data_IF_583343670368
#
_entry.id   IF_583343670368
#
_cell.length_a   1.000
_cell.length_b   1.000
_cell.length_c   1.000
_cell.angle_alpha   90.00
_cell.angle_beta   90.00
_cell.angle_gamma   90.00
#
_symmetry.space_group_name_H-M   'P 1'
#
loop_
_entity.id
_entity.type
_entity.pdbx_description
1 polymer ?
#
# COMPACT_ATOMS: atom_id res chain seq x y z
N UNK A 1 50.25 1.48 -5.17
CA UNK A 1 49.24 1.72 -5.95
C UNK A 1 47.92 0.47 -5.42
N UNK A 2 48.06 0.38 -4.32
CA UNK A 2 46.93 -0.74 -3.48
C UNK A 2 46.10 -0.18 -3.01
N UNK A 3 45.64 1.36 -2.88
CA UNK A 3 44.51 2.39 -2.75
C UNK A 3 43.11 1.67 -3.06
N UNK A 4 43.16 0.99 -4.24
CA UNK A 4 41.94 2.13 -5.49
C UNK A 4 40.97 0.36 -4.64
N UNK A 5 41.58 -0.63 -4.58
CA UNK A 5 40.90 -2.11 -4.30
C UNK A 5 40.32 -2.01 -2.87
N UNK A 6 40.84 -1.59 -2.17
CA UNK A 6 40.64 -1.23 -0.47
C UNK A 6 39.74 -0.41 -0.31
N UNK A 7 39.88 0.50 -0.58
CA UNK A 7 38.33 1.96 -1.14
C UNK A 7 36.81 1.47 -2.06
N UNK A 8 37.22 0.62 -2.49
CA UNK A 8 36.28 -0.06 -3.01
C UNK A 8 35.53 -0.58 -2.46
N UNK A 9 36.11 -2.09 -1.57
CA UNK A 9 35.33 -2.73 -0.78
C UNK A 9 35.00 -2.02 0.80
N UNK A 10 35.52 -1.26 0.92
CA UNK A 10 35.09 0.16 2.21
C UNK A 10 33.65 0.48 1.87
N UNK A 11 33.99 0.68 0.68
CA UNK A 11 32.49 1.42 -0.21
C UNK A 11 31.38 0.65 -0.01
N UNK A 12 31.47 -0.67 -0.67
CA UNK A 12 30.41 -1.33 -0.78
C UNK A 12 30.13 -2.15 0.81
N UNK A 13 31.03 -2.32 1.52
CA UNK A 13 30.61 -2.66 3.25
C UNK A 13 29.61 -1.33 3.68
N UNK A 14 30.26 -0.30 3.07
CA UNK A 14 29.27 0.69 3.90
C UNK A 14 27.96 0.93 3.27
N UNK A 15 27.76 0.66 2.10
CA UNK A 15 26.44 0.65 1.26
C UNK A 15 25.79 -0.29 1.66
N UNK A 16 26.31 -1.79 1.93
CA UNK A 16 25.58 -3.19 2.40
C UNK A 16 24.82 -2.35 3.83
N UNK A 17 25.63 -1.66 4.95
CA UNK A 17 25.23 -1.57 6.23
C UNK A 17 24.44 -0.59 5.88
N UNK A 18 24.37 0.37 5.36
CA UNK A 18 23.06 1.82 5.03
C UNK A 18 21.92 0.97 4.72
N UNK A 19 21.86 -0.37 4.09
CA UNK A 19 20.51 -0.77 3.65
C UNK A 19 19.42 -0.64 4.22
N UNK A 20 19.48 -1.39 5.47
CA UNK A 20 18.46 -1.30 6.44
C UNK A 20 18.15 -0.09 7.36
N UNK A 21 18.94 0.50 7.88
CA UNK A 21 18.32 1.80 7.99
C UNK A 21 17.44 2.50 7.30
N UNK A 22 18.10 2.43 5.90
CA UNK A 22 17.44 3.18 4.88
C UNK A 22 15.74 2.20 4.36
N UNK A 23 15.67 1.54 4.27
CA UNK A 23 14.77 0.60 4.13
C UNK A 23 13.78 1.28 5.38
N UNK A 24 13.75 0.75 6.92
CA UNK A 24 13.23 1.45 8.01
C UNK A 24 12.96 2.64 7.81
N UNK A 25 13.49 3.32 7.37
CA UNK A 25 13.13 5.22 7.15
C UNK A 25 11.82 5.42 6.20
N UNK A 26 12.44 4.57 4.81
CA UNK A 26 11.51 4.63 3.91
C UNK A 26 10.15 3.52 4.05
N UNK A 27 10.08 2.87 4.77
CA UNK A 27 8.56 2.04 5.43
C UNK A 27 7.91 3.47 6.49
N UNK A 28 8.98 3.53 7.40
CA UNK A 28 8.79 5.01 7.90
C UNK A 28 7.74 6.39 7.48
N UNK A 29 8.37 6.36 6.09
CA UNK A 29 7.62 7.78 5.32
C UNK A 29 6.34 7.21 4.60
N UNK A 30 6.40 5.75 4.38
CA UNK A 30 5.05 5.50 3.54
C UNK A 30 4.19 5.31 4.57
N UNK A 31 3.96 4.86 6.03
CA UNK A 31 3.37 4.81 6.76
C UNK A 31 3.02 6.17 7.52
N UNK A 32 3.64 6.82 7.23
CA UNK A 32 3.57 8.40 7.63
C UNK A 32 2.77 9.27 6.80
N UNK A 33 2.99 8.81 5.61
CA UNK A 33 1.99 9.36 4.24
C UNK A 33 0.69 8.26 4.15
N UNK A 34 0.32 7.61 4.51
CA UNK A 34 -1.04 6.11 4.52
C UNK A 34 -2.17 7.17 5.32
N UNK A 35 -2.60 7.40 4.35
CA UNK A 35 -4.01 8.00 5.01
C UNK A 35 -5.25 7.47 5.23
N UNK A 36 -6.09 7.47 6.41
CA UNK A 36 -6.88 6.73 6.81
C UNK A 36 -8.21 6.85 6.34
N UNK A 37 -8.75 5.46 5.81
CA UNK A 37 -9.80 5.59 4.54
C UNK A 37 -11.09 6.34 4.83
N UNK A 38 -11.41 6.12 6.08
CA UNK A 38 -12.44 6.29 6.60
C UNK A 38 -12.72 8.43 6.39
N UNK A 39 -11.32 9.07 6.23
CA UNK A 39 -11.04 10.67 6.11
C UNK A 39 -10.88 11.13 4.35
N UNK A 40 -11.95 11.75 4.26
CA UNK A 40 -11.07 12.28 2.55
C UNK A 40 -9.96 12.51 2.12
N UNK A 41 -9.25 12.03 1.32
CA UNK A 41 -8.18 12.02 0.81
C UNK A 41 -7.54 13.29 0.27
N UNK A 42 -6.32 13.73 0.36
CA UNK A 42 -6.15 15.18 0.27
C UNK A 42 -5.12 14.80 -1.10
N UNK A 43 -4.64 13.87 -1.28
CA UNK A 43 -3.52 13.98 -2.19
C UNK A 43 -4.18 13.08 -3.36
N UNK A 44 -4.25 13.27 -4.71
CA UNK A 44 -4.76 12.79 -5.96
C UNK A 44 -3.76 11.90 -6.70
N UNK A 45 -4.39 10.63 -6.79
CA UNK A 45 -3.81 9.43 -7.82
C UNK A 45 -4.11 9.26 -8.98
N UNK A 46 -3.81 9.82 -10.24
CA UNK A 46 -4.42 9.85 -11.21
C UNK A 46 -3.89 8.90 -11.74
N UNK A 47 -4.83 7.78 -12.54
CA UNK A 47 -4.09 6.82 -13.37
C UNK A 47 -4.24 7.38 -14.91
N UNK A 48 -3.07 7.07 -15.46
CA UNK A 48 -3.03 7.43 -16.85
C UNK A 48 -3.29 6.14 -17.95
N UNK A 49 -3.15 4.97 -17.82
CA UNK A 49 -3.65 3.85 -18.87
C UNK A 49 -4.70 3.41 -17.69
N UNK A 50 -5.62 2.54 -19.03
CA UNK A 50 -6.70 1.73 -18.45
C UNK A 50 -6.17 0.73 -17.57
N UNK A 51 -6.99 0.67 -16.32
CA UNK A 51 -6.17 -0.80 -15.73
C UNK A 51 -7.39 -1.36 -14.62
N UNK A 52 -7.25 -2.36 -14.18
CA UNK A 52 -8.32 -2.80 -13.45
C UNK A 52 -7.98 -3.02 -11.73
N UNK A 53 -8.65 -2.67 -10.95
CA UNK A 53 -8.24 -1.56 -10.23
C UNK A 53 -8.53 -2.99 -8.85
N UNK A 54 -8.48 -3.81 -7.79
CA UNK A 54 -8.71 -4.77 -7.08
C UNK A 54 -8.72 -4.50 -6.06
N UNK A 55 -10.11 -4.46 -5.52
CA UNK A 55 -11.04 -3.73 -4.63
C UNK A 55 -10.87 -4.85 -3.28
N UNK A 56 -10.20 -5.14 -2.29
CA UNK A 56 -10.27 -6.36 -1.01
C UNK A 56 -11.54 -6.17 -0.74
N UNK A 57 -12.47 -6.99 -0.04
CA UNK A 57 -13.54 -7.23 0.78
C UNK A 57 -13.20 -7.39 1.75
N UNK A 58 -12.07 -7.93 2.49
CA UNK A 58 -11.61 -8.13 3.55
C UNK A 58 -10.06 -8.15 4.07
N UNK A 59 -9.72 -8.08 5.42
CA UNK A 59 -8.56 -7.78 5.55
C UNK A 59 -7.27 -9.07 4.94
N UNK A 60 -6.21 -9.12 3.88
CA UNK A 60 -5.87 -10.35 3.33
C UNK A 60 -6.39 -10.48 2.24
N UNK A 61 -7.61 -9.72 1.73
CA UNK A 61 -8.56 -10.29 0.42
C UNK A 61 -9.01 -11.64 0.98
N UNK A 62 -9.25 -12.29 2.07
CA UNK A 62 -9.49 -13.78 2.55
C UNK A 62 -10.70 -13.98 1.84
N UNK A 63 -11.65 -12.86 1.90
CA UNK A 63 -13.33 -13.01 1.38
C UNK A 63 -13.34 -12.80 -0.15
N UNK A 64 -12.51 -12.77 -0.86
CA UNK A 64 -12.10 -12.05 -2.09
C UNK A 64 -11.84 -11.08 -2.27
N UNK A 65 -12.15 -10.29 -3.45
CA UNK A 65 -11.75 -8.92 -4.34
C UNK A 65 -13.22 -8.67 -4.97
N UNK A 66 -13.39 -7.38 -5.05
CA UNK A 66 -13.79 -6.74 -6.77
C UNK A 66 -13.52 -6.07 -6.84
N UNK A 67 -13.44 -6.22 -8.56
CA UNK A 67 -12.30 -5.85 -9.79
C UNK A 67 -13.09 -4.98 -10.44
N UNK A 68 -12.56 -3.17 -10.32
CA UNK A 68 -13.50 -2.28 -11.11
C UNK A 68 -12.27 -1.70 -12.08
N UNK A 69 -12.70 -1.90 -13.35
CA UNK A 69 -12.48 -1.04 -14.68
C UNK A 69 -12.30 0.51 -14.40
N UNK A 70 -11.03 1.05 -14.75
CA UNK A 70 -10.56 2.53 -14.52
C UNK A 70 -9.64 3.09 -15.38
N UNK A 71 -10.72 4.50 -15.74
CA UNK A 71 -10.37 4.96 -16.80
C UNK A 71 -8.93 6.00 -16.79
N UNK A 72 -8.17 6.30 -17.85
CA UNK A 72 -7.32 7.38 -17.47
C UNK A 72 -8.15 8.47 -17.45
N UNK A 73 -7.41 9.29 -16.36
CA UNK A 73 -7.66 10.81 -15.56
C UNK A 73 -8.53 10.61 -14.37
N UNK A 74 -8.83 9.04 -14.26
CA UNK A 74 -9.74 8.76 -12.95
C UNK A 74 -8.80 9.20 -11.67
N UNK A 75 -9.06 9.51 -10.36
CA UNK A 75 -8.48 9.62 -9.29
C UNK A 75 -8.75 8.52 -8.51
N UNK A 76 -7.98 7.71 -8.15
CA UNK A 76 -7.93 6.26 -7.30
C UNK A 76 -7.77 6.51 -6.36
N UNK A 77 -7.57 7.70 -5.02
CA UNK A 77 -8.00 8.12 -4.03
C UNK A 77 -9.24 8.33 -4.08
N UNK A 78 -9.53 8.95 -4.39
CA UNK A 78 -11.31 9.34 -4.02
C UNK A 78 -11.87 8.20 -4.70
N UNK A 79 -11.93 7.61 -5.54
CA UNK A 79 -12.48 5.84 -6.28
C UNK A 79 -12.31 5.23 -4.94
N UNK A 80 -11.60 4.86 -4.58
CA UNK A 80 -10.99 4.02 -3.35
C UNK A 80 -11.69 4.55 -2.29
N UNK A 81 -11.67 5.81 -2.31
CA UNK A 81 -12.67 6.31 -0.69
C UNK A 81 -14.28 6.15 -1.01
N UNK A 82 -14.53 6.28 -2.01
CA UNK A 82 -16.05 6.22 -2.49
C UNK A 82 -16.60 4.46 -2.31
N UNK A 83 -15.91 4.31 -2.72
CA UNK A 83 -16.36 2.58 -2.45
C UNK A 83 -16.20 2.01 -0.79
N UNK A 84 -15.02 2.54 -0.28
CA UNK A 84 -15.19 1.86 1.02
C UNK A 84 -15.99 2.77 1.84
N UNK A 85 -16.21 3.46 1.92
CA UNK A 85 -17.35 4.48 3.03
C UNK A 85 -19.09 4.00 2.29
N UNK A 86 -18.76 3.23 1.36
CA UNK A 86 -20.32 2.74 1.05
C UNK A 86 -20.97 2.06 2.53
N UNK A 87 -22.12 2.33 2.88
CA UNK A 87 -22.98 1.14 3.71
C UNK A 87 -23.40 -0.24 3.41
N UNK A 88 -22.93 -1.42 3.69
CA UNK A 88 -23.63 -2.97 3.51
C UNK A 88 -23.78 -3.11 4.77
N UNK A 89 -25.47 -3.98 4.25
CA UNK A 89 -25.93 -4.87 5.27
C UNK A 89 -25.09 -6.00 5.76
N UNK A 90 -24.56 -5.80 7.06
CA UNK A 90 -23.93 -6.70 7.76
C UNK A 90 -24.60 -7.68 7.86
N UNK A 91 -26.31 -8.05 7.16
CA UNK A 91 -26.33 -9.33 7.29
C UNK A 91 -26.52 -10.08 6.20
N UNK A 92 -25.34 -9.18 5.32
CA UNK A 92 -25.58 -9.77 3.81
C UNK A 92 -24.27 -10.32 3.56
N UNK A 93 -22.77 -10.47 4.53
CA UNK A 93 -22.22 -10.68 4.48
C UNK A 93 -21.09 -11.50 5.62
N UNK A 94 -20.61 -12.56 5.49
CA UNK A 94 -20.11 -13.28 6.65
C UNK A 94 -18.52 -12.97 6.89
N UNK A 95 -18.37 -11.73 6.65
CA UNK A 95 -17.13 -11.42 6.94
C UNK A 95 -16.69 -11.13 8.17
N UNK A 96 -15.50 -10.98 8.80
CA UNK A 96 -15.09 -10.11 10.15
C UNK A 96 -15.11 -8.58 9.88
N UNK A 97 -15.80 -7.92 10.94
CA UNK A 97 -15.86 -6.34 11.28
C UNK A 97 -14.73 -6.02 12.58
N UNK A 98 -14.09 -5.50 12.15
CA UNK A 98 -13.42 -4.60 13.12
C UNK A 98 -13.26 -3.49 14.05
N UNK A 99 -14.26 -2.58 13.36
CA UNK A 99 -14.36 -1.35 13.79
C UNK A 99 -15.51 -1.36 14.96
N UNK A 100 -16.97 -1.31 14.65
CA UNK A 100 -17.88 -1.92 16.00
C UNK A 100 -19.09 -3.15 15.31
N UNK A 101 -19.79 -3.33 16.42
CA UNK A 101 -20.83 -4.67 16.29
C UNK A 101 -22.66 -3.90 16.45
N UNK A 102 -22.13 -2.34 16.84
CA UNK A 102 -23.39 -1.84 16.97
C UNK A 102 -24.65 -1.80 16.62
N UNK A 103 -25.24 -2.78 15.45
CA UNK A 103 -26.12 -2.41 14.38
C UNK A 103 -26.51 -1.14 13.34
N UNK A 104 -25.64 -0.17 13.69
CA UNK A 104 -25.56 0.72 13.18
C UNK A 104 -24.81 0.84 11.65
N UNK A 105 -25.30 0.68 10.50
CA UNK A 105 -24.58 0.08 9.03
C UNK A 105 -23.45 0.05 9.08
N UNK A 106 -22.77 -1.42 9.09
CA UNK A 106 -21.52 -1.09 8.44
C UNK A 106 -20.83 -0.85 7.27
N UNK A 107 -20.22 -0.36 6.98
CA UNK A 107 -19.19 0.38 6.03
C UNK A 107 -18.03 -0.90 5.34
N UNK A 108 -17.64 -0.63 4.31
CA UNK A 108 -17.17 -1.94 3.49
C UNK A 108 -15.72 -1.54 3.99
N UNK A 109 -14.98 -0.27 4.72
CA UNK A 109 -13.43 -0.23 5.20
C UNK A 109 -13.72 -1.20 6.54
N UNK A 110 -14.65 -1.35 7.02
CA UNK A 110 -14.63 -2.01 8.46
C UNK A 110 -14.04 -3.50 8.39
N UNK A 111 -14.43 -4.20 7.39
CA UNK A 111 -13.48 -5.27 7.47
C UNK A 111 -12.48 -5.68 6.36
N UNK A 112 -11.74 -4.45 6.42
CA UNK A 112 -10.37 -4.66 6.34
C UNK A 112 -9.16 -4.19 7.32
N UNK A 113 -9.71 -4.15 8.58
CA UNK A 113 -8.59 -4.27 9.53
C UNK A 113 -9.69 -2.94 10.99
N UNK A 114 -8.87 -2.66 12.05
CA UNK A 114 -9.03 -2.01 12.82
C UNK A 114 -8.63 -0.79 12.80
N UNK A 115 -7.70 0.18 11.74
CA UNK A 115 -7.25 1.17 10.66
C UNK A 115 -6.76 0.99 9.50
N UNK A 116 -7.53 0.69 8.78
CA UNK A 116 -6.80 0.72 7.71
C UNK A 116 -6.89 1.59 6.55
N UNK A 117 -5.51 1.83 6.19
CA UNK A 117 -5.19 2.99 5.89
C UNK A 117 -4.28 2.53 4.57
N UNK A 118 -4.59 3.87 3.47
CA UNK A 118 -4.11 3.23 2.11
C UNK A 118 -2.28 3.75 1.77
N UNK A 119 -1.49 3.06 1.71
CA UNK A 119 0.04 3.85 1.48
C UNK A 119 0.41 4.00 0.06
N UNK A 120 -0.35 3.61 -0.97
CA UNK A 120 -0.61 3.73 -2.45
C UNK A 120 -1.19 2.53 -2.92
N UNK A 121 -0.21 2.67 -4.53
CA UNK A 121 -1.07 1.78 -5.45
C UNK A 121 0.52 0.90 -5.99
N UNK A 122 0.00 -0.65 -6.69
CA UNK A 122 0.55 -1.23 -7.05
C UNK A 122 0.40 -1.41 -8.50
N UNK A 123 1.12 -1.11 -9.42
CA UNK A 123 0.84 -0.98 -10.40
C UNK A 123 1.23 -2.52 -11.42
N UNK A 124 0.91 -3.53 -11.73
CA UNK A 124 1.36 -4.89 -12.80
C UNK A 124 1.99 -4.34 -13.67
N UNK A 125 2.32 -4.99 -14.74
CA UNK A 125 2.66 -5.18 -16.48
C UNK A 125 1.28 -5.20 -17.37
N UNK A 126 0.28 -6.31 -16.60
CA UNK A 126 -0.55 -6.64 -17.01
C UNK A 126 -2.22 -5.17 -17.04
N UNK A 127 -1.64 -4.15 -16.05
CA UNK A 127 -3.16 -3.15 -16.31
C UNK A 127 -3.97 -3.44 -15.07
N UNK A 128 -3.17 -4.36 -13.91
CA UNK A 128 -4.02 -4.62 -12.78
C UNK A 128 -3.05 -3.32 -11.52
N UNK A 129 -4.16 -3.04 -10.90
CA UNK A 129 -3.97 -2.35 -10.06
C UNK A 129 -4.24 -2.75 -8.16
N UNK A 130 -3.17 -2.59 -7.47
CA UNK A 130 -3.54 -3.50 -6.13
C UNK A 130 -3.18 -2.31 -5.23
N UNK A 131 -4.23 -2.24 -4.19
CA UNK A 131 -4.10 -1.35 -2.93
C UNK A 131 -3.25 -1.78 -2.46
N UNK A 132 -1.95 -0.54 -2.25
CA UNK A 132 -1.44 -1.01 -0.38
C UNK A 132 -1.68 -0.60 0.49
N UNK A 133 -2.12 -1.45 1.42
CA UNK A 133 -2.73 -1.30 2.84
C UNK A 133 -1.55 -0.85 3.85
N UNK A 134 -1.90 -0.15 4.68
CA UNK A 134 -0.99 -0.22 6.02
C UNK A 134 -2.21 0.00 7.35
N UNK A 135 -2.00 -1.09 8.10
CA UNK A 135 -2.98 -0.69 9.53
C UNK A 135 -2.37 -0.56 10.58
N UNK A 136 -2.96 0.60 11.31
CA UNK A 136 -2.38 1.73 12.03
C UNK A 136 -2.41 0.57 13.25
N UNK A 137 -3.25 0.14 13.52
CA UNK A 137 -3.58 -0.69 15.26
C UNK A 137 -2.62 -1.96 14.87
N UNK A 138 -2.86 -3.27 14.11
CA UNK A 138 -2.48 -3.89 13.83
C UNK A 138 -0.17 -4.30 13.31
N UNK A 139 -0.22 -2.80 13.16
CA UNK A 139 0.69 -2.37 12.48
C UNK A 139 1.51 -3.07 11.56
N UNK A 140 0.33 -3.27 10.76
CA UNK A 140 0.77 -4.52 9.47
C UNK A 140 0.14 -4.00 7.78
N UNK A 141 1.10 -4.66 7.02
CA UNK A 141 1.27 -4.05 5.58
C UNK A 141 0.69 -5.05 4.71
N UNK A 142 0.17 -4.86 3.89
CA UNK A 142 -0.52 -5.67 2.96
C UNK A 142 -1.53 -5.37 1.64
N UNK A 143 -1.21 -5.76 0.42
CA UNK A 143 -1.57 -5.86 -1.16
C UNK A 143 -2.23 -7.25 -1.13
N UNK A 144 -3.28 -7.04 -1.73
CA UNK A 144 -4.30 -8.39 -2.08
C UNK A 144 -4.08 -9.38 -1.09
N UNK A 145 -3.83 -10.93 -1.20
CA UNK A 145 -3.88 -11.74 -0.17
C UNK A 145 -2.27 -11.89 0.30
N UNK A 146 -1.47 -11.13 0.12
CA UNK A 146 -0.01 -11.20 0.60
C UNK A 146 -0.16 -9.87 1.44
N UNK A 147 1.47 -10.12 2.60
CA UNK A 147 2.64 -9.18 3.36
C UNK A 147 3.10 -8.29 2.00
N UNK A 148 3.00 -7.41 1.45
CA UNK A 148 3.63 -6.21 1.06
C UNK A 148 5.26 -6.35 1.40
N UNK A 149 6.22 -6.17 0.78
CA UNK A 149 7.56 -6.10 1.24
C UNK A 149 8.10 -4.83 0.90
N UNK A 150 8.61 -3.95 1.25
CA UNK A 150 9.41 -3.07 0.52
C UNK A 150 10.92 -3.06 0.39
N UNK A 151 10.96 -3.44 -1.29
CA UNK A 151 12.36 -3.58 -1.06
C UNK A 151 13.07 -2.39 -2.15
N UNK A 152 14.71 -1.95 -1.33
CA UNK A 152 15.30 -0.88 -2.18
C UNK A 152 16.51 -1.51 -2.93
N UNK A 153 16.65 -0.18 -3.81
CA UNK A 153 17.62 -1.04 -4.95
C UNK A 153 18.86 0.72 -4.43
N UNK A 154 20.25 0.68 -4.66
CA UNK A 154 21.11 1.35 -4.70
C UNK A 154 20.99 2.25 -6.04
N UNK A 155 20.79 3.63 -5.68
CA UNK A 155 20.66 4.52 -6.98
C UNK A 155 21.99 5.39 -7.14
N UNK A 156 22.73 5.02 -7.81
CA UNK A 156 24.12 5.75 -8.35
C UNK A 156 23.93 6.84 -8.73
N UNK A 157 22.87 7.43 -8.98
CA UNK A 157 22.69 8.85 -9.51
C UNK A 157 22.22 10.09 -8.06
N UNK A 158 21.61 8.86 -7.27
CA UNK A 158 21.45 10.00 -6.36
C UNK A 158 21.99 9.36 -4.14
N UNK A 159 23.06 8.41 -5.08
CA UNK A 159 24.11 7.85 -3.86
C UNK A 159 23.03 7.54 -2.57
N UNK A 160 21.53 7.07 -2.99
CA UNK A 160 20.59 6.57 -2.07
C UNK A 160 19.97 5.31 -2.08
N UNK A 161 19.63 4.80 -1.44
CA UNK A 161 18.53 3.32 -1.52
C UNK A 161 17.49 4.13 -1.65
N UNK A 162 16.46 3.69 -3.00
CA UNK A 162 15.40 4.19 -3.54
C UNK A 162 14.91 2.82 -3.22
N UNK A 163 13.27 3.01 -3.37
CA UNK A 163 12.39 2.18 -3.54
C UNK A 163 12.62 1.53 -4.95
N UNK A 164 12.78 0.23 -4.89
CA UNK A 164 12.61 -0.62 -5.99
C UNK A 164 11.32 0.10 -6.79
N UNK A 165 11.02 0.39 -8.23
CA UNK A 165 9.86 0.34 -8.81
C UNK A 165 9.95 -0.51 -9.79
N UNK A 166 9.10 -1.70 -9.91
CA UNK A 166 8.87 -2.43 -11.02
C UNK A 166 8.66 -1.74 -12.35
#
# INVERSE_FOLDING_TARGET
>A
MATTEEDAQKQEEEKAKSRGPSLNSLIAVKRARAWQLHLWPMDKFIVRNRAKLHLPRSYLSKDGEDVQTVYPGTDLNQFVHQYYIESIDPASVPWVNFVHADDVTARRHEFLGPDPRVAGYEMDGGGNVYIRWWDGFLSDQWSGTQKWKLDVVWDEDTMAWVEKTD
#
